data_IF_423554311716
#
_entry.id   IF_423554311716
#
_cell.length_a   1.000
_cell.length_b   1.000
_cell.length_c   1.000
_cell.angle_alpha   90.00
_cell.angle_beta   90.00
_cell.angle_gamma   90.00
#
_symmetry.space_group_name_H-M   'P 1'
#
loop_
_entity.id
_entity.type
_entity.pdbx_description
1 polymer ?
#
# COMPACT_ATOMS: atom_id res chain seq x y z
N UNK A 1 -68.42 -37.22 -2.48
CA UNK A 1 -67.01 -37.11 -2.89
C UNK A 1 -66.12 -36.83 -1.66
N UNK A 2 -64.95 -37.52 -1.59
CA UNK A 2 -63.94 -36.76 -0.41
C UNK A 2 -63.25 -35.95 -0.97
N UNK A 3 -62.92 -34.85 -0.09
CA UNK A 3 -62.01 -33.76 -0.86
C UNK A 3 -60.78 -34.03 -0.23
N UNK A 4 -59.34 -34.42 -0.83
CA UNK A 4 -57.91 -34.71 -0.33
C UNK A 4 -57.44 -33.08 -0.55
N UNK A 5 -56.84 -32.90 1.05
CA UNK A 5 -55.88 -31.50 1.10
C UNK A 5 -54.13 -31.90 1.35
N UNK A 6 -53.54 -31.03 0.10
CA UNK A 6 -52.52 -31.44 -0.04
C UNK A 6 -51.46 -30.28 0.60
N UNK A 7 -50.81 -30.89 1.72
CA UNK A 7 -50.03 -30.15 2.63
C UNK A 7 -48.61 -29.86 2.15
N UNK A 8 -48.17 -28.71 1.26
CA UNK A 8 -46.90 -28.35 1.30
C UNK A 8 -46.12 -28.05 1.73
N UNK A 9 -45.28 -28.87 2.28
CA UNK A 9 -44.09 -28.73 3.40
C UNK A 9 -43.13 -27.69 2.22
N UNK A 10 -42.83 -26.65 2.57
CA UNK A 10 -41.85 -25.93 2.40
C UNK A 10 -40.58 -25.97 3.08
N UNK A 11 -39.43 -26.89 2.26
CA UNK A 11 -38.11 -26.60 3.02
C UNK A 11 -37.42 -25.54 2.98
N UNK A 12 -37.18 -24.74 3.96
CA UNK A 12 -36.10 -23.65 3.98
C UNK A 12 -35.18 -24.54 4.17
N UNK A 13 -34.48 -24.10 2.70
CA UNK A 13 -32.86 -24.52 2.69
C UNK A 13 -32.26 -22.58 3.46
N UNK A 14 -31.26 -23.06 4.61
CA UNK A 14 -30.64 -22.25 5.21
C UNK A 14 -29.61 -22.38 4.18
N UNK A 15 -29.10 -21.08 3.62
CA UNK A 15 -28.45 -20.28 2.78
C UNK A 15 -26.96 -19.91 3.98
N UNK A 16 -26.12 -21.33 3.65
CA UNK A 16 -25.10 -20.53 5.14
C UNK A 16 -24.66 -19.54 4.59
N UNK A 17 -24.12 -18.22 4.46
CA UNK A 17 -23.34 -17.18 4.60
C UNK A 17 -21.69 -17.67 5.06
N UNK A 18 -21.32 -18.35 3.98
CA UNK A 18 -19.73 -18.85 4.42
C UNK A 18 -19.01 -17.35 4.21
N UNK A 19 -18.48 -16.93 5.52
CA UNK A 19 -17.32 -16.17 5.68
C UNK A 19 -16.59 -16.82 5.23
N UNK A 20 -15.52 -16.33 4.35
CA UNK A 20 -14.21 -17.10 3.90
C UNK A 20 -13.06 -16.82 5.77
N UNK A 21 -12.63 -17.67 6.23
CA UNK A 21 -12.12 -18.47 7.23
C UNK A 21 -11.01 -17.49 6.53
N UNK A 22 -10.32 -16.06 7.38
CA UNK A 22 -9.04 -15.61 7.68
C UNK A 22 -8.31 -16.96 7.80
N UNK A 23 -7.20 -15.93 6.43
CA UNK A 23 -5.91 -17.32 7.17
C UNK A 23 -5.06 -17.50 8.26
N UNK A 24 -4.68 -18.26 8.19
CA UNK A 24 -3.26 -18.87 10.14
C UNK A 24 -2.12 -17.59 9.53
N UNK A 25 -3.01 -16.12 9.81
CA UNK A 25 -2.21 -15.19 9.89
C UNK A 25 -1.00 -15.39 11.62
N UNK A 26 -1.23 -16.17 12.29
CA UNK A 26 -0.43 -16.25 13.32
C UNK A 26 0.98 -17.20 12.86
N UNK A 27 1.02 -17.90 12.24
CA UNK A 27 2.04 -18.84 11.18
C UNK A 27 2.57 -17.67 10.72
N UNK A 28 2.20 -16.85 10.10
CA UNK A 28 3.33 -16.05 9.13
C UNK A 28 3.18 -14.89 9.89
N UNK A 29 3.21 -14.35 11.30
CA UNK A 29 3.29 -13.46 12.11
C UNK A 29 4.50 -14.01 13.11
N UNK A 30 4.44 -15.59 13.04
CA UNK A 30 5.64 -15.80 13.49
C UNK A 30 6.92 -16.42 12.54
N UNK A 31 6.62 -16.64 11.54
CA UNK A 31 7.80 -16.59 10.82
C UNK A 31 8.67 -15.11 10.55
N UNK A 32 8.05 -13.97 10.37
CA UNK A 32 8.64 -12.74 9.92
C UNK A 32 8.81 -12.39 11.89
N UNK A 33 8.70 -13.14 13.09
CA UNK A 33 8.58 -12.57 14.13
C UNK A 33 7.90 -10.92 14.62
N UNK A 34 6.84 -10.93 14.06
CA UNK A 34 6.18 -9.78 14.13
C UNK A 34 4.88 -9.73 14.17
N UNK A 35 4.33 -9.08 14.58
CA UNK A 35 2.53 -8.49 14.32
C UNK A 35 2.65 -7.97 13.10
N UNK A 36 1.19 -8.60 11.88
CA UNK A 36 0.79 -7.62 11.44
C UNK A 36 -0.69 -7.22 12.37
N UNK A 37 -1.44 -6.01 10.62
CA UNK A 37 -2.63 -5.65 10.84
C UNK A 37 -3.27 -6.17 9.88
N UNK A 38 -4.51 -7.19 10.73
CA UNK A 38 -5.61 -7.57 9.90
C UNK A 38 -6.36 -6.81 9.73
N UNK A 39 -7.37 -6.91 8.39
CA UNK A 39 -8.53 -5.66 8.06
C UNK A 39 -9.17 -6.92 7.07
N UNK A 40 -10.43 -6.39 6.98
CA UNK A 40 -11.19 -7.65 5.74
C UNK A 40 -10.76 -8.80 5.77
N UNK A 41 -9.98 -9.53 6.84
CA UNK A 41 -9.81 -10.74 6.42
C UNK A 41 -8.13 -11.19 6.19
N UNK A 42 -7.73 -9.80 6.05
CA UNK A 42 -6.35 -10.13 5.00
C UNK A 42 -5.26 -9.27 6.15
N UNK A 43 -4.25 -9.61 6.20
CA UNK A 43 -3.13 -9.96 6.88
C UNK A 43 -2.34 -8.89 6.80
N UNK A 44 -1.60 -7.37 7.19
CA UNK A 44 0.07 -6.62 6.24
C UNK A 44 0.80 -6.63 7.28
N UNK A 45 1.75 -6.73 6.99
CA UNK A 45 3.05 -6.43 7.55
C UNK A 45 4.11 -5.53 7.12
N UNK A 46 4.74 -4.78 8.29
CA UNK A 46 5.23 -3.82 7.77
C UNK A 46 6.47 -4.05 8.11
N UNK A 47 7.60 -3.24 7.55
CA UNK A 47 8.90 -3.08 7.89
C UNK A 47 9.56 -2.17 7.38
N UNK A 48 9.65 -0.74 8.71
CA UNK A 48 10.24 0.19 7.99
C UNK A 48 11.68 -0.10 8.12
N UNK A 49 12.50 1.12 7.46
CA UNK A 49 14.07 1.15 7.31
C UNK A 49 14.06 2.40 8.25
N UNK A 50 14.14 1.67 9.37
CA UNK A 50 14.83 3.01 10.58
C UNK A 50 16.16 2.96 10.56
N UNK A 51 17.08 1.80 9.63
CA UNK A 51 17.90 1.56 10.11
C UNK A 51 18.91 3.01 9.14
N UNK A 52 18.17 3.12 8.09
CA UNK A 52 18.52 4.50 6.74
C UNK A 52 17.99 5.69 7.84
N UNK A 53 18.93 6.77 7.17
CA UNK A 53 18.57 8.33 7.16
C UNK A 53 19.06 8.41 5.97
N UNK A 54 17.66 8.78 5.04
CA UNK A 54 17.69 9.09 3.44
C UNK A 54 17.00 10.58 3.53
N UNK A 55 17.35 11.22 2.48
CA UNK A 55 16.99 12.88 2.61
C UNK A 55 16.62 13.14 1.11
N UNK A 56 15.43 13.88 0.62
CA UNK A 56 15.06 14.76 -0.62
C UNK A 56 15.83 16.01 -0.64
N UNK A 57 16.57 16.65 -0.90
CA UNK A 57 17.08 17.71 -0.58
C UNK A 57 17.26 18.23 1.00
N UNK A 58 17.11 18.88 1.61
CA UNK A 58 17.05 19.46 3.11
C UNK A 58 16.08 18.64 3.75
N UNK A 59 15.61 17.57 3.61
CA UNK A 59 13.60 16.97 4.20
C UNK A 59 14.55 15.29 3.94
N UNK A 60 14.79 15.48 5.66
CA UNK A 60 15.03 13.97 6.40
C UNK A 60 13.61 13.42 5.84
N UNK A 61 13.31 12.30 5.13
CA UNK A 61 12.40 11.42 5.09
C UNK A 61 12.50 10.06 6.06
N UNK A 62 10.71 10.41 7.10
CA UNK A 62 10.59 9.62 8.26
C UNK A 62 10.25 8.00 7.33
N UNK A 63 10.40 7.21 8.10
CA UNK A 63 10.12 5.30 7.28
C UNK A 63 8.75 5.57 7.40
N UNK A 64 7.78 5.93 8.12
CA UNK A 64 6.43 6.16 7.79
C UNK A 64 6.20 6.99 6.42
N UNK A 65 6.49 8.38 6.03
CA UNK A 65 6.44 8.77 4.72
C UNK A 65 6.47 7.96 3.84
N UNK A 66 7.51 7.54 3.32
CA UNK A 66 7.80 6.74 2.21
C UNK A 66 8.83 5.14 1.98
N UNK A 67 10.08 4.90 3.01
CA UNK A 67 10.34 3.90 3.39
C UNK A 67 9.92 2.81 4.32
N UNK A 68 8.77 2.58 3.69
CA UNK A 68 8.47 1.13 4.26
C UNK A 68 8.19 0.33 3.83
N UNK A 69 8.45 -0.87 3.65
CA UNK A 69 8.58 -2.22 2.61
C UNK A 69 7.19 -3.11 3.59
N UNK A 70 6.30 -3.34 2.61
CA UNK A 70 4.85 -4.36 3.01
C UNK A 70 4.90 -5.54 2.15
N UNK A 71 4.27 -6.20 2.97
CA UNK A 71 3.54 -8.03 2.57
C UNK A 71 1.95 -8.03 2.82
N UNK A 72 1.74 -7.99 2.31
CA UNK A 72 -0.13 -8.23 2.45
C UNK A 72 -0.21 -9.78 2.01
N UNK A 73 -1.51 -10.25 2.78
CA UNK A 73 -1.83 -11.52 2.60
C UNK A 73 -3.31 -11.55 2.54
N UNK A 74 -3.71 -12.05 1.15
CA UNK A 74 -5.53 -12.36 1.30
C UNK A 74 -5.52 -14.12 1.08
N UNK A 75 -6.40 -14.32 1.91
CA UNK A 75 -6.53 -15.95 1.85
C UNK A 75 -7.76 -16.24 0.75
N UNK A 76 -7.30 -17.21 0.42
CA UNK A 76 -7.95 -18.15 -0.58
C UNK A 76 -7.85 -19.65 -0.46
N UNK A 77 -8.42 -19.62 0.72
CA UNK A 77 -8.79 -20.96 1.27
C UNK A 77 -7.10 -21.92 1.83
N UNK A 78 -7.20 -22.55 1.67
CA UNK A 78 -5.49 -23.33 2.06
C UNK A 78 -4.29 -22.44 1.10
N UNK A 79 -4.43 -21.62 0.29
CA UNK A 79 -3.70 -20.70 -0.18
C UNK A 79 -3.69 -19.47 0.11
N UNK A 80 -2.76 -18.24 -0.07
CA UNK A 80 -3.08 -17.23 -0.47
C UNK A 80 -2.53 -16.65 -1.58
N UNK A 81 -3.20 -14.91 -1.72
CA UNK A 81 -2.26 -14.34 -2.58
C UNK A 81 -1.05 -12.98 -1.76
N UNK A 82 -0.15 -13.54 -2.15
CA UNK A 82 0.19 -12.21 -1.55
C UNK A 82 1.12 -11.27 -2.61
N UNK A 83 1.20 -9.93 -1.93
CA UNK A 83 1.45 -8.79 -2.81
C UNK A 83 2.39 -7.72 -1.68
N UNK A 84 3.24 -6.81 -2.41
CA UNK A 84 3.68 -6.15 -1.59
C UNK A 84 4.61 -5.10 -2.43
N UNK A 85 5.62 -4.67 -1.72
CA UNK A 85 6.53 -4.03 -2.24
C UNK A 85 7.99 -3.96 -0.79
N UNK A 86 9.27 -3.61 -1.96
CA UNK A 86 9.89 -3.79 -0.67
C UNK A 86 11.13 -2.66 -0.87
N UNK A 87 11.22 -1.42 0.10
CA UNK A 87 12.12 -0.40 -0.31
C UNK A 87 13.70 -0.80 0.22
N UNK A 88 14.51 -0.76 -0.69
CA UNK A 88 15.65 -1.44 -1.13
C UNK A 88 16.99 -0.44 -1.38
N UNK A 89 18.06 -0.29 -0.99
CA UNK A 89 19.06 0.49 -1.21
C UNK A 89 19.83 -0.01 -2.88
N UNK A 90 20.06 0.48 -3.39
CA UNK A 90 20.62 -0.18 -4.85
C UNK A 90 21.15 -1.31 -4.24
N UNK A 91 22.38 -1.34 -4.20
CA UNK A 91 23.11 -2.67 -3.88
C UNK A 91 22.30 -3.64 -2.82
N UNK A 92 21.34 -3.54 -2.51
CA UNK A 92 20.20 -4.89 -1.85
C UNK A 92 19.14 -5.37 -3.02
N UNK A 93 19.54 -4.51 -4.73
CA UNK A 93 18.41 -4.74 -5.46
C UNK A 93 18.77 -6.70 -5.84
N UNK A 94 19.77 -6.48 -6.39
CA UNK A 94 19.88 -8.00 -7.45
C UNK A 94 20.07 -8.85 -6.53
N UNK A 95 20.58 -8.71 -5.27
CA UNK A 95 20.30 -10.53 -4.58
C UNK A 95 19.14 -11.09 -3.89
N UNK A 96 18.61 -9.37 -3.62
CA UNK A 96 17.15 -9.55 -3.37
C UNK A 96 16.08 -9.93 -4.49
N UNK A 97 16.12 -9.62 -5.37
CA UNK A 97 15.67 -10.18 -6.93
C UNK A 97 15.61 -11.31 -7.18
N UNK A 98 17.26 -11.78 -7.05
CA UNK A 98 17.54 -13.58 -7.40
C UNK A 98 16.88 -14.45 -6.21
N UNK A 99 16.77 -13.90 -4.93
CA UNK A 99 16.30 -14.66 -4.23
C UNK A 99 14.43 -14.91 -4.14
N UNK A 100 14.25 -13.58 -4.50
CA UNK A 100 12.74 -13.93 -4.77
C UNK A 100 12.00 -14.82 -5.78
N UNK A 101 12.91 -15.06 -6.80
CA UNK A 101 12.89 -15.48 -7.98
C UNK A 101 13.02 -17.04 -7.83
N UNK A 102 14.05 -17.31 -7.09
CA UNK A 102 14.45 -18.97 -6.65
C UNK A 102 13.65 -19.26 -5.58
N UNK A 103 13.05 -18.71 -5.03
CA UNK A 103 11.82 -18.87 -3.91
C UNK A 103 10.38 -18.88 -4.31
N UNK A 104 10.61 -18.86 -6.33
CA UNK A 104 9.21 -18.79 -6.93
C UNK A 104 8.17 -17.74 -6.54
N UNK A 105 8.85 -16.40 -5.88
CA UNK A 105 7.97 -15.24 -5.99
C UNK A 105 8.27 -14.39 -7.17
N UNK A 106 7.36 -13.99 -7.75
CA UNK A 106 7.10 -12.82 -8.78
C UNK A 106 7.82 -11.70 -8.33
N UNK A 107 8.89 -11.35 -9.55
CA UNK A 107 9.22 -9.89 -9.50
C UNK A 107 8.00 -8.89 -9.88
N UNK A 108 7.44 -8.04 -10.34
CA UNK A 108 6.65 -7.26 -10.81
C UNK A 108 6.94 -6.13 -11.82
N UNK A 109 7.85 -5.40 -10.66
CA UNK A 109 8.14 -4.37 -11.05
C UNK A 109 9.41 -3.71 -10.12
N UNK A 110 10.41 -3.18 -10.53
CA UNK A 110 11.43 -2.70 -9.92
C UNK A 110 11.72 -1.06 -10.36
N UNK A 111 11.33 0.03 -9.33
CA UNK A 111 11.16 1.77 -10.06
C UNK A 111 11.28 2.24 -8.71
N UNK A 112 11.55 3.49 -8.89
CA UNK A 112 11.60 4.54 -7.79
C UNK A 112 10.13 5.16 -7.01
N UNK A 113 10.21 5.24 -5.53
CA UNK A 113 8.99 6.07 -5.40
C UNK A 113 9.52 7.98 -5.24
N UNK A 114 10.47 8.37 -5.19
CA UNK A 114 11.48 9.32 -5.12
C UNK A 114 12.55 9.73 -5.94
N UNK A 115 12.87 10.78 -6.17
CA UNK A 115 14.00 11.58 -6.95
C UNK A 115 14.67 12.19 -6.28
N UNK A 116 15.83 11.95 -6.63
CA UNK A 116 17.19 13.05 -5.84
C UNK A 116 17.05 12.51 -4.19
N UNK A 117 16.97 11.39 -3.97
CA UNK A 117 16.69 10.89 -2.44
C UNK A 117 18.26 10.42 -2.37
N UNK A 118 19.28 10.84 -1.31
CA UNK A 118 20.19 10.24 -0.68
C UNK A 118 20.44 9.57 0.66
N UNK A 119 20.70 8.39 1.12
CA UNK A 119 20.93 7.70 -0.32
C UNK A 119 19.72 7.09 -1.15
N UNK A 120 20.08 6.72 -2.98
CA UNK A 120 18.95 6.39 -3.65
C UNK A 120 17.74 5.12 -2.96
N UNK A 121 17.01 5.43 -3.37
CA UNK A 121 16.34 3.74 -2.74
C UNK A 121 15.36 3.52 -3.53
N UNK A 122 15.45 2.57 -4.18
CA UNK A 122 14.66 1.50 -5.21
C UNK A 122 13.15 0.66 -4.68
N UNK A 123 12.16 1.14 -5.07
CA UNK A 123 10.83 -0.04 -4.42
C UNK A 123 11.21 -1.52 -5.97
N UNK A 124 10.94 -2.51 -5.05
CA UNK A 124 10.78 -3.87 -5.43
C UNK A 124 9.20 -4.27 -5.70
N UNK A 125 8.56 -4.47 -6.25
CA UNK A 125 7.15 -4.83 -6.08
C UNK A 125 7.00 -6.46 -6.80
N UNK A 126 6.23 -7.32 -5.83
CA UNK A 126 6.38 -8.29 -5.62
C UNK A 126 4.39 -8.98 -5.93
N UNK A 127 4.61 -10.50 -6.24
CA UNK A 127 3.64 -11.17 -5.81
C UNK A 127 3.60 -12.69 -6.15
N UNK A 128 2.79 -13.40 -5.54
CA UNK A 128 3.13 -14.71 -5.07
C UNK A 128 1.37 -15.59 -4.32
N UNK A 129 1.41 -16.44 -5.04
CA UNK A 129 0.42 -17.58 -4.91
C UNK A 129 0.63 -18.80 -3.65
N UNK A 130 0.16 -19.46 -3.21
CA UNK A 130 0.56 -21.10 -2.65
C UNK A 130 0.27 -20.64 -1.04
N UNK A 131 1.34 -21.34 -0.25
CA UNK A 131 0.98 -21.94 1.20
C UNK A 131 1.51 -20.49 2.03
N UNK A 132 0.62 -19.64 2.92
CA UNK A 132 0.54 -18.23 3.38
C UNK A 132 1.97 -18.70 4.31
N UNK A 133 2.70 -19.37 4.75
CA UNK A 133 3.83 -19.68 5.54
C UNK A 133 4.89 -19.95 4.71
N UNK A 134 4.87 -20.95 3.86
CA UNK A 134 5.68 -20.29 2.18
C UNK A 134 6.15 -19.73 1.66
N UNK A 135 5.23 -18.82 1.94
CA UNK A 135 5.41 -17.62 0.99
C UNK A 135 5.86 -16.41 2.09
N UNK A 136 5.42 -16.55 3.69
CA UNK A 136 6.15 -15.70 4.34
C UNK A 136 7.59 -16.23 4.76
N UNK A 137 8.06 -17.74 4.32
CA UNK A 137 9.23 -17.86 4.65
C UNK A 137 10.30 -17.11 3.37
N UNK A 138 9.64 -17.29 2.48
CA UNK A 138 10.16 -16.44 0.81
C UNK A 138 10.72 -15.52 1.10
N UNK A 139 9.58 -14.66 1.64
CA UNK A 139 9.85 -13.13 1.87
C UNK A 139 10.86 -12.80 3.49
N UNK A 140 10.30 -13.47 4.24
CA UNK A 140 11.60 -13.57 5.51
C UNK A 140 13.36 -13.70 4.92
N UNK A 141 13.51 -14.27 3.96
CA UNK A 141 14.61 -14.83 3.80
C UNK A 141 15.32 -14.07 2.18
N UNK A 142 14.27 -13.26 1.33
CA UNK A 142 14.87 -12.66 0.83
C UNK A 142 14.64 -10.78 1.45
N UNK A 143 13.96 -10.78 2.41
CA UNK A 143 14.59 -9.32 3.57
C UNK A 143 15.98 -9.82 4.75
N UNK A 144 16.10 -10.79 4.79
CA UNK A 144 17.65 -11.20 5.42
C UNK A 144 18.96 -10.91 4.54
N UNK A 145 18.20 -10.36 3.24
CA UNK A 145 19.79 -9.90 2.71
C UNK A 145 19.82 -8.50 2.55
N UNK A 146 18.94 -8.24 3.39
CA UNK A 146 19.33 -6.17 3.70
C UNK A 146 19.46 -6.04 4.94
N UNK A 147 19.44 -4.41 5.41
CA UNK A 147 19.65 -4.05 6.35
C UNK A 147 18.09 -3.80 7.15
N UNK A 148 17.20 -4.22 6.70
CA UNK A 148 15.99 -3.85 7.04
C UNK A 148 15.68 -4.44 8.32
N UNK A 149 15.33 -3.34 9.65
CA UNK A 149 14.87 -3.92 11.10
C UNK A 149 14.45 -5.02 10.93
N UNK A 150 14.34 -6.55 11.54
CA UNK A 150 13.45 -7.33 11.66
C UNK A 150 12.63 -7.42 13.17
N UNK A 151 13.27 -6.56 14.26
CA UNK A 151 13.25 -6.61 15.41
C UNK A 151 11.19 -5.82 15.59
N UNK A 152 11.08 -5.86 16.58
CA UNK A 152 9.70 -5.36 17.17
C UNK A 152 10.18 -3.95 16.74
N UNK A 153 9.29 -2.66 15.77
CA UNK A 153 9.40 -1.71 15.59
C UNK A 153 9.74 -0.82 17.06
N UNK A 154 10.73 0.07 17.16
CA UNK A 154 10.50 1.39 17.84
C UNK A 154 9.37 2.12 17.94
N UNK A 155 9.26 2.53 19.11
CA UNK A 155 7.56 3.49 18.84
C UNK A 155 8.44 4.74 18.41
N UNK A 156 7.93 5.23 17.69
CA UNK A 156 8.34 6.86 17.00
C UNK A 156 7.97 7.68 18.37
N UNK A 157 8.92 8.76 18.15
CA UNK A 157 9.54 9.50 19.14
C UNK A 157 7.81 10.40 19.04
N UNK A 158 7.29 10.50 19.99
CA UNK A 158 6.08 11.58 20.26
C UNK A 158 6.64 12.62 20.92
N UNK A 159 6.45 13.54 20.04
CA UNK A 159 6.03 15.09 19.52
C UNK A 159 5.73 15.23 21.31
N UNK A 160 6.21 16.69 21.17
CA UNK A 160 5.38 17.31 22.72
C UNK A 160 4.08 17.55 22.34
N UNK A 161 3.90 18.38 20.90
CA UNK A 161 2.39 18.83 20.52
C UNK A 161 2.26 18.09 18.80
N UNK A 162 0.78 17.48 18.96
CA UNK A 162 0.46 17.05 18.38
C UNK A 162 0.55 17.86 16.76
N UNK A 163 1.06 17.52 16.07
CA UNK A 163 0.58 18.43 14.32
C UNK A 163 -1.07 18.16 14.16
N UNK A 164 -1.10 19.33 13.64
CA UNK A 164 -2.36 19.68 13.68
C UNK A 164 -2.86 19.63 12.24
N UNK A 165 -3.53 18.54 11.67
CA UNK A 165 -3.44 18.23 10.51
C UNK A 165 -5.07 18.73 9.92
N UNK A 166 -6.04 19.32 10.49
CA UNK A 166 -7.33 19.43 10.52
C UNK A 166 -7.88 20.45 9.15
N UNK A 167 -6.96 21.20 9.06
CA UNK A 167 -7.20 21.65 8.06
C UNK A 167 -6.88 21.21 6.41
N UNK A 168 -5.27 20.24 6.68
CA UNK A 168 -5.45 19.45 5.08
C UNK A 168 -6.60 18.10 4.94
N UNK A 169 -6.94 17.46 6.48
CA UNK A 169 -8.08 16.78 5.60
C UNK A 169 -9.21 17.36 5.75
N UNK A 170 -9.76 18.42 5.98
CA UNK A 170 -11.08 19.40 5.54
C UNK A 170 -11.11 19.64 3.84
N UNK A 171 -9.77 19.90 3.18
CA UNK A 171 -9.53 20.31 1.66
C UNK A 171 -9.31 18.81 0.85
N UNK A 172 -8.91 17.55 1.98
CA UNK A 172 -8.78 16.68 1.17
C UNK A 172 -10.42 15.82 1.39
N UNK A 173 -10.98 16.03 2.07
CA UNK A 173 -11.99 15.77 2.16
C UNK A 173 -12.87 14.63 3.20
N UNK A 174 -12.09 14.12 4.21
CA UNK A 174 -11.89 12.85 4.97
C UNK A 174 -10.24 13.10 6.23
N UNK A 175 -11.01 12.35 6.73
CA UNK A 175 -9.98 12.24 8.22
C UNK A 175 -8.58 11.30 7.48
N UNK A 176 -7.84 11.25 8.09
CA UNK A 176 -6.83 10.02 7.91
C UNK A 176 -5.98 9.70 9.20
N UNK A 177 -4.86 9.11 8.71
CA UNK A 177 -4.25 8.20 10.01
C UNK A 177 -3.49 9.05 10.84
N UNK A 178 -2.98 9.49 11.82
CA UNK A 178 -2.17 10.12 12.52
C UNK A 178 -1.05 9.95 13.74
N UNK A 179 -0.06 9.86 13.08
CA UNK A 179 1.62 9.22 14.09
C UNK A 179 2.53 10.47 13.82
N UNK A 180 2.55 10.87 15.09
CA UNK A 180 3.09 11.65 15.57
C UNK A 180 3.27 13.25 14.28
N UNK A 181 4.07 13.41 13.39
CA UNK A 181 4.27 14.40 12.70
C UNK A 181 3.34 13.80 11.06
N UNK A 182 3.05 12.72 11.12
CA UNK A 182 2.88 12.14 9.91
C UNK A 182 1.38 12.23 9.97
N UNK A 183 0.07 12.39 8.53
CA UNK A 183 -1.00 12.44 8.47
C UNK A 183 -0.80 10.86 7.00
N UNK A 184 -1.64 9.80 6.84
CA UNK A 184 -1.56 9.20 5.86
C UNK A 184 -3.10 8.73 5.53
N UNK A 185 -3.41 8.68 4.04
CA UNK A 185 -4.41 8.98 4.09
C UNK A 185 -5.16 8.06 2.84
N UNK A 186 -5.94 7.34 2.27
CA UNK A 186 -6.38 6.59 1.63
C UNK A 186 -7.54 6.62 0.97
N UNK A 187 -7.45 6.58 -0.49
CA UNK A 187 -8.64 6.88 -1.42
C UNK A 187 -8.67 5.74 -2.47
N UNK A 188 -9.81 4.60 -1.71
CA UNK A 188 -9.69 3.52 -2.92
C UNK A 188 -10.77 4.09 -4.09
N UNK A 189 -9.72 3.74 -5.00
CA UNK A 189 -11.08 3.43 -6.19
C UNK A 189 -12.28 2.74 -5.96
N UNK A 190 -12.72 3.40 -7.18
CA UNK A 190 -14.45 2.50 -7.16
C UNK A 190 -14.69 1.43 -8.06
N UNK A 191 -13.40 1.61 -9.17
CA UNK A 191 -13.40 0.41 -9.95
C UNK A 191 -13.30 -0.92 -9.11
N UNK A 192 -13.94 -2.48 -9.62
CA UNK A 192 -12.99 -3.74 -9.21
C UNK A 192 -12.11 -3.66 -9.65
N UNK A 193 -10.99 -3.72 -9.26
CA UNK A 193 -9.87 -4.41 -9.74
C UNK A 193 -9.34 -5.86 -9.49
N UNK A 194 -9.31 -6.40 -10.64
CA UNK A 194 -8.89 -7.72 -10.49
C UNK A 194 -6.88 -8.03 -11.01
N UNK A 195 -6.74 -9.32 -10.36
CA UNK A 195 -5.43 -9.89 -11.15
C UNK A 195 -5.39 -11.32 -11.08
N UNK A 196 -5.01 -11.53 -12.88
CA UNK A 196 -5.68 -12.80 -13.66
C UNK A 196 -7.08 -13.29 -13.03
N UNK A 197 -8.15 -12.19 -13.11
CA UNK A 197 -9.68 -12.69 -12.37
C UNK A 197 -9.87 -12.73 -11.20
N UNK A 198 -8.74 -12.52 -10.62
CA UNK A 198 -9.29 -12.42 -9.14
C UNK A 198 -9.04 -10.75 -8.46
N UNK A 199 -10.13 -10.72 -7.26
CA UNK A 199 -10.25 -9.60 -6.94
C UNK A 199 -9.42 -9.07 -6.33
N UNK A 200 -8.65 -7.47 -6.48
CA UNK A 200 -7.52 -7.31 -5.67
C UNK A 200 -8.09 -6.24 -4.95
N UNK A 201 -8.14 -6.35 -3.13
CA UNK A 201 -9.14 -5.05 -2.92
C UNK A 201 -8.19 -3.57 -2.13
N UNK A 202 -8.70 -2.55 -1.77
CA UNK A 202 -7.85 -1.46 -1.64
C UNK A 202 -6.63 -1.68 -0.81
N UNK A 203 -7.00 -2.70 0.11
CA UNK A 203 -5.69 -2.91 1.41
C UNK A 203 -4.46 -3.72 1.16
N UNK A 204 -4.75 -4.11 -0.49
CA UNK A 204 -3.37 -4.39 -0.80
C UNK A 204 -3.01 -4.20 -1.71
N UNK A 205 -3.12 -2.32 -1.63
CA UNK A 205 -1.71 -1.11 -2.51
C UNK A 205 -3.06 -0.68 -3.64
N UNK A 206 -4.53 -0.92 -3.90
CA UNK A 206 -4.76 -0.37 -4.63
C UNK A 206 -5.84 0.47 -4.62
N UNK A 207 -5.88 1.32 -3.41
CA UNK A 207 -5.89 2.51 -3.15
C UNK A 207 -5.02 3.74 -3.49
N UNK A 208 -5.52 5.14 -3.46
CA UNK A 208 -4.27 5.50 -4.11
C UNK A 208 -4.46 6.38 -2.64
N UNK A 209 -2.88 6.19 -2.49
CA UNK A 209 -2.14 6.79 -1.19
C UNK A 209 -1.51 8.25 -1.09
N UNK A 210 -1.92 9.27 0.34
CA UNK A 210 -1.37 10.42 0.27
C UNK A 210 -0.52 10.38 1.59
N UNK A 211 0.53 10.48 1.53
CA UNK A 211 1.25 10.62 3.00
C UNK A 211 1.60 11.92 2.96
N UNK A 212 1.80 12.50 4.35
CA UNK A 212 2.28 14.43 4.64
C UNK A 212 2.80 13.97 5.81
N UNK A 213 4.45 14.35 5.98
CA UNK A 213 5.39 15.07 6.94
C UNK A 213 5.30 15.97 7.57
N UNK A 214 5.31 16.71 8.89
CA UNK A 214 5.37 18.00 9.27
C UNK A 214 7.00 18.18 9.24
N UNK A 215 7.70 19.47 8.12
CA UNK A 215 9.11 19.65 8.48
C UNK A 215 8.82 21.22 9.00
N UNK A 216 9.16 21.68 10.17
CA UNK A 216 8.70 22.99 10.54
C UNK A 216 7.61 23.69 10.11
N UNK A 217 7.20 24.72 9.64
CA UNK A 217 6.39 25.00 8.92
C UNK A 217 5.77 24.55 7.82
N UNK A 218 6.48 23.71 6.82
CA UNK A 218 5.96 23.05 5.96
C UNK A 218 5.83 21.70 6.05
N UNK A 219 5.47 21.15 5.17
CA UNK A 219 4.84 19.49 4.71
C UNK A 219 5.99 19.02 3.93
N UNK A 220 6.59 18.04 3.84
CA UNK A 220 6.83 17.49 2.38
C UNK A 220 5.24 16.09 2.31
N UNK A 221 5.26 15.89 0.93
CA UNK A 221 3.76 14.92 0.36
C UNK A 221 4.59 13.98 -0.21
N UNK A 222 4.28 13.16 -0.37
CA UNK A 222 4.69 11.33 -1.37
C UNK A 222 3.50 10.92 -1.65
N UNK A 223 3.30 9.57 -2.16
CA UNK A 223 1.92 8.49 -2.50
C UNK A 223 2.28 8.33 -3.56
N UNK A 224 1.14 7.59 -3.71
CA UNK A 224 0.93 6.57 -5.51
C UNK A 224 -0.39 7.51 -5.80
N UNK A 225 -0.74 7.17 -7.20
CA UNK A 225 -2.49 7.69 -7.78
C UNK A 225 -2.09 6.39 -8.43
N UNK A 226 -3.31 5.39 -8.33
CA UNK A 226 -3.71 4.58 -8.85
C UNK A 226 -4.78 4.89 -10.04
N UNK A 227 -4.75 4.42 -11.11
CA UNK A 227 -4.99 5.51 -12.41
C UNK A 227 -5.46 4.50 -13.26
N UNK A 228 -6.65 4.69 -13.86
CA UNK A 228 -6.81 4.36 -15.56
C UNK A 228 -5.71 4.91 -16.39
N UNK A 229 -5.92 4.42 -17.91
CA UNK A 229 -5.32 5.33 -18.90
C UNK A 229 -5.39 6.40 -19.08
N UNK A 230 -6.41 6.97 -19.05
CA UNK A 230 -7.58 8.08 -19.46
C UNK A 230 -7.20 9.31 -18.38
N UNK A 231 -6.88 8.59 -17.25
CA UNK A 231 -6.34 9.85 -16.04
C UNK A 231 -5.42 10.39 -15.77
N UNK A 232 -4.16 9.81 -16.10
CA UNK A 232 -2.66 9.47 -16.24
C UNK A 232 -2.01 11.36 -16.75
N UNK A 233 -2.39 11.68 -18.02
CA UNK A 233 -1.92 12.98 -18.23
C UNK A 233 -2.69 14.21 -17.14
N UNK A 234 -4.03 13.92 -17.57
CA UNK A 234 -4.95 14.90 -16.86
C UNK A 234 -4.46 14.53 -15.00
N UNK A 235 -4.05 14.18 -14.32
CA UNK A 235 -3.53 14.23 -12.74
C UNK A 235 -1.91 14.70 -12.69
N UNK A 236 -1.25 13.85 -14.33
CA UNK A 236 0.19 14.93 -14.07
C UNK A 236 -0.01 16.29 -14.14
N UNK A 237 -0.92 16.70 -15.38
CA UNK A 237 -0.93 18.09 -15.44
C UNK A 237 -1.34 18.99 -14.22
N UNK A 238 -2.14 18.29 -13.46
CA UNK A 238 -2.62 18.86 -11.77
C UNK A 238 -2.22 18.86 -11.03
N UNK A 239 -0.85 18.00 -10.98
CA UNK A 239 0.47 17.95 -10.36
C UNK A 239 1.22 18.81 -10.34
N UNK A 240 1.73 18.90 -12.03
CA UNK A 240 2.80 19.97 -12.31
C UNK A 240 2.08 21.26 -12.07
N UNK A 241 1.05 21.66 -12.28
CA UNK A 241 0.30 23.07 -12.41
C UNK A 241 0.54 23.68 -10.74
N UNK A 242 0.56 23.02 -9.96
CA UNK A 242 0.76 23.36 -8.16
C UNK A 242 1.80 22.52 -8.02
N UNK A 243 2.61 22.96 -8.57
CA UNK A 243 4.34 22.41 -8.37
C UNK A 243 4.63 21.54 -7.42
N UNK A 244 3.28 20.18 -7.62
CA UNK A 244 3.67 19.03 -7.40
C UNK A 244 4.60 18.07 -8.47
N UNK A 245 5.84 17.60 -8.22
CA UNK A 245 6.76 16.92 -9.09
C UNK A 245 5.93 15.35 -9.38
N UNK A 246 6.25 14.89 -10.58
CA UNK A 246 5.87 13.49 -10.13
C UNK A 246 6.78 12.94 -10.93
N UNK A 247 6.87 12.24 -10.01
CA UNK A 247 8.50 11.50 -9.70
C UNK A 247 8.50 9.66 -10.24
N UNK A 248 7.23 9.62 -10.76
CA UNK A 248 7.45 8.08 -11.73
C UNK A 248 5.95 7.87 -12.38
N UNK A 249 6.24 7.52 -13.47
CA UNK A 249 4.73 6.82 -13.97
C UNK A 249 4.93 5.54 -14.82
N UNK A 250 4.35 4.13 -13.88
CA UNK A 250 4.59 3.06 -13.94
C UNK A 250 3.73 2.02 -14.11
N UNK A 251 3.36 0.80 -14.13
CA UNK A 251 2.72 -0.22 -13.95
C UNK A 251 3.61 -1.17 -13.24
N UNK A 252 2.97 -1.75 -12.20
CA UNK A 252 3.56 -2.62 -11.14
C UNK A 252 2.46 -3.59 -10.62
N UNK A 253 1.92 -4.13 -11.58
CA UNK A 253 0.25 -5.24 -11.68
C UNK A 253 1.26 -5.81 -13.28
N UNK A 254 1.03 -7.08 -13.49
CA UNK A 254 1.58 -8.19 -14.78
C UNK A 254 0.42 -8.00 -15.37
N UNK A 255 -1.13 -8.14 -14.92
CA UNK A 255 -2.14 -9.09 -15.72
C UNK A 255 -3.37 -8.15 -14.65
N UNK A 256 -2.96 -6.89 -14.45
CA UNK A 256 -4.28 -6.45 -14.06
C UNK A 256 -5.38 -6.10 -14.73
N UNK A 257 -6.78 -6.13 -14.46
CA UNK A 257 -8.00 -5.69 -15.15
C UNK A 257 -9.16 -4.82 -14.25
N UNK A 258 -9.13 -3.73 -14.62
CA UNK A 258 -8.77 -3.28 -15.72
C UNK A 258 -7.46 -2.62 -15.64
N UNK A 259 -7.05 -1.79 -16.97
CA UNK A 259 -4.98 -1.72 -17.46
C UNK A 259 -5.15 -0.29 -16.27
N UNK A 260 -3.95 -0.60 -15.11
CA UNK A 260 -3.77 0.26 -14.13
C UNK A 260 -2.30 0.51 -14.73
N UNK A 261 -2.11 1.69 -13.83
CA UNK A 261 -0.98 2.76 -14.22
C UNK A 261 -0.61 3.41 -12.95
N UNK A 262 0.55 4.03 -12.33
CA UNK A 262 0.95 4.39 -10.90
C UNK A 262 1.39 5.02 -10.90
N UNK A 263 1.22 6.35 -10.22
CA UNK A 263 1.82 7.48 -10.34
C UNK A 263 2.62 8.22 -9.15
N UNK A 264 4.06 8.05 -9.14
CA UNK A 264 4.31 8.84 -7.80
C UNK A 264 4.76 10.15 -7.74
N UNK A 265 4.76 11.30 -7.17
CA UNK A 265 4.55 12.46 -6.69
C UNK A 265 5.70 12.82 -5.60
N UNK A 266 6.61 14.05 -5.51
CA UNK A 266 7.13 14.63 -4.55
C UNK A 266 6.47 16.39 -4.61
N UNK A 267 6.03 16.38 -2.94
CA UNK A 267 5.88 18.35 -3.17
C UNK A 267 6.54 18.55 -1.61
N UNK A 268 7.55 19.33 -1.41
CA UNK A 268 7.31 20.30 -0.05
C UNK A 268 7.24 21.37 0.00
N UNK A 269 6.30 22.08 0.76
CA UNK A 269 5.56 23.08 0.65
C UNK A 269 4.45 23.61 1.83
N UNK A 270 3.75 24.42 1.60
CA UNK A 270 2.71 24.85 3.32
C UNK A 270 2.28 23.19 3.11
N UNK A 271 1.37 23.05 4.34
CA UNK A 271 0.31 22.03 4.17
C UNK A 271 -0.87 22.42 3.52
N UNK A 272 -1.44 23.09 3.69
CA UNK A 272 -2.85 23.85 2.85
C UNK A 272 -2.69 23.76 0.90
N UNK A 273 -0.88 24.29 0.68
CA UNK A 273 -0.81 24.69 -0.54
C UNK A 273 -1.08 23.09 -1.32
N UNK A 274 -0.19 21.94 -0.69
CA UNK A 274 0.13 21.04 -1.26
C UNK A 274 -1.42 20.15 -0.94
N UNK A 275 -1.84 20.14 0.15
CA UNK A 275 -3.45 19.45 0.01
C UNK A 275 -4.34 20.06 -0.74
N UNK A 276 -4.52 21.05 -1.16
CA UNK A 276 -4.98 22.11 -2.66
C UNK A 276 -4.71 21.19 -3.78
N UNK A 277 -3.41 21.27 -3.97
CA UNK A 277 -2.87 20.66 -5.14
C UNK A 277 -3.12 19.14 -5.56
N UNK A 278 -3.19 18.10 -4.23
CA UNK A 278 -3.33 17.04 -4.66
C UNK A 278 -5.00 16.60 -4.38
N UNK A 279 -6.19 17.43 -3.68
CA UNK A 279 -7.58 17.54 -4.18
C UNK A 279 -7.70 17.77 -5.31
N UNK A 280 -6.73 18.68 -6.16
CA UNK A 280 -6.96 18.61 -8.00
C UNK A 280 -6.85 17.81 -8.69
N UNK A 281 -6.05 17.06 -8.24
CA UNK A 281 -5.17 15.73 -8.84
C UNK A 281 -6.17 14.66 -8.38
N UNK A 282 -6.60 14.26 -7.21
CA UNK A 282 -7.60 13.32 -6.64
C UNK A 282 -9.02 13.69 -7.72
N UNK A 283 -9.25 14.98 -8.08
CA UNK A 283 -10.42 15.54 -8.67
C UNK A 283 -10.80 15.16 -9.89
N UNK A 284 -9.39 14.52 -10.29
CA UNK A 284 -9.18 13.55 -12.09
C UNK A 284 -9.18 12.23 -11.91
N UNK A 285 -9.48 11.99 -10.49
CA UNK A 285 -9.70 10.45 -11.02
C UNK A 285 -10.87 9.51 -10.19
N UNK A 286 -11.51 8.45 -10.68
CA UNK A 286 -12.67 7.74 -10.28
C UNK A 286 -12.36 7.14 -8.84
N UNK A 287 -11.88 8.08 -7.65
CA UNK A 287 -11.74 7.77 -6.59
C UNK A 287 -12.77 7.87 -5.57
N UNK A 288 -12.77 7.33 -4.15
CA UNK A 288 -13.83 7.69 -3.07
C UNK A 288 -12.78 8.74 -1.94
N UNK A 289 -14.03 9.72 -2.52
CA UNK A 289 -13.57 11.17 -1.66
C UNK A 289 -13.86 10.93 0.01
#
# INVERSE_FOLDING_TARGET
MKRIIFAFILLLSSASIVFAQGGDWQGVEKVFGRKGTVQGGMLKVTFPRSDLTVKVGDVTIESGLALTSWIGFKGMGKEAMMMGDLALLEGEVAPVMARLVADGVRVTALHNHLIGSTPPIMYLHFSGEGPPGRLAEAMRSALSLTGTPMGTPTPAVTQATPVDWAKVEAILGKSGQKKGNLLQMSFPRKETIREKGMDVPPYLGMAIGINLQMVGRKAAATGDFVLLGEEVNPVVKALIDQGITVTAVHSHMLFESPRLFFLHFWGYDEPEKLARGLKAALDKTNSVK
#
